data_IF_615695872368
#
_entry.id   IF_615695872368
#
_cell.length_a   1.000
_cell.length_b   1.000
_cell.length_c   1.000
_cell.angle_alpha   90.00
_cell.angle_beta   90.00
_cell.angle_gamma   90.00
#
_symmetry.space_group_name_H-M   'P 1'
#
loop_
_entity.id
_entity.type
_entity.pdbx_description
1 polymer ?
#
# COMPACT_ATOMS: atom_id res chain seq x y z
N UNK A 1 10.20 15.39 -2.47
CA UNK A 1 9.26 14.63 -1.74
C UNK A 1 9.18 13.46 -3.48
N UNK A 2 8.71 12.01 -2.88
CA UNK A 2 8.40 11.16 -3.82
C UNK A 2 6.90 11.11 -3.82
N UNK A 3 6.12 10.81 -5.35
CA UNK A 3 5.23 10.75 -6.11
C UNK A 3 4.75 9.87 -5.79
N UNK A 4 3.16 9.65 -5.18
CA UNK A 4 2.70 8.33 -4.64
C UNK A 4 2.31 7.29 -5.93
N UNK A 5 2.51 6.11 -5.33
CA UNK A 5 2.55 4.76 -6.13
C UNK A 5 1.54 4.25 -6.15
N UNK A 6 0.40 4.38 -7.16
CA UNK A 6 -1.12 3.73 -7.12
C UNK A 6 -1.28 2.51 -8.42
N UNK A 7 -1.58 1.54 -7.51
CA UNK A 7 -2.09 0.37 -8.10
C UNK A 7 -3.45 0.00 -7.78
N UNK A 8 -4.12 -0.16 -8.61
CA UNK A 8 -6.10 -0.60 -8.24
C UNK A 8 -6.49 0.41 -6.99
N UNK A 9 -7.24 -0.66 -5.97
CA UNK A 9 -6.67 0.33 -4.95
C UNK A 9 -5.87 0.42 -4.25
N UNK A 10 -5.11 0.16 -3.88
CA UNK A 10 -3.57 0.79 -3.23
C UNK A 10 -3.27 1.75 -3.62
N UNK A 11 -2.44 2.36 -2.81
CA UNK A 11 -2.29 3.65 -3.21
C UNK A 11 -0.60 3.66 -1.70
N UNK A 12 0.35 3.91 -1.82
CA UNK A 12 1.45 4.44 -1.38
C UNK A 12 2.08 5.50 -1.12
N UNK A 13 1.26 6.09 -0.19
CA UNK A 13 1.90 7.52 0.04
C UNK A 13 3.20 7.80 0.75
N UNK A 14 4.35 8.71 0.17
CA UNK A 14 5.47 8.71 0.73
C UNK A 14 5.14 9.29 2.30
N UNK A 15 5.57 8.65 3.40
CA UNK A 15 5.52 9.45 4.47
C UNK A 15 6.85 9.59 5.02
N UNK A 16 7.79 10.41 4.68
CA UNK A 16 8.92 10.72 5.38
C UNK A 16 8.80 11.58 6.74
N UNK A 17 9.71 10.33 7.65
CA UNK A 17 9.19 11.13 8.89
C UNK A 17 7.85 10.33 9.83
N UNK A 18 7.43 9.45 9.55
CA UNK A 18 6.49 8.85 10.02
C UNK A 18 7.38 8.29 10.88
N UNK A 19 7.35 8.56 12.49
CA UNK A 19 8.24 7.96 13.10
C UNK A 19 7.70 6.69 13.55
N UNK A 20 9.07 5.79 13.92
CA UNK A 20 9.49 4.50 13.47
C UNK A 20 8.64 3.53 14.47
N UNK A 21 7.03 3.93 15.21
CA UNK A 21 6.51 3.26 16.64
C UNK A 21 5.75 2.62 15.59
N UNK A 22 6.05 1.30 16.16
CA UNK A 22 5.79 -0.11 16.43
C UNK A 22 6.82 -1.33 15.67
N UNK A 23 6.32 -2.42 16.08
CA UNK A 23 7.12 -3.55 15.87
C UNK A 23 7.89 -3.79 14.28
N UNK A 24 9.08 -3.93 14.05
CA UNK A 24 9.13 -3.95 12.50
C UNK A 24 9.27 -5.53 12.06
N UNK A 25 8.61 -6.10 11.38
CA UNK A 25 9.06 -7.50 10.19
C UNK A 25 9.75 -7.33 9.16
N UNK A 26 11.19 -8.13 9.15
CA UNK A 26 11.61 -7.90 7.86
C UNK A 26 11.18 -8.78 6.83
N UNK A 27 11.05 -8.55 5.63
CA UNK A 27 10.16 -9.21 4.86
C UNK A 27 10.61 -8.89 3.21
N UNK A 28 10.76 -9.41 2.58
CA UNK A 28 11.53 -9.51 0.77
C UNK A 28 10.39 -9.60 0.00
N UNK A 29 9.01 -9.99 0.53
CA UNK A 29 7.63 -10.02 0.00
C UNK A 29 6.63 -10.15 1.22
N UNK A 30 5.25 -8.72 0.54
CA UNK A 30 4.25 -8.84 1.74
C UNK A 30 3.29 -7.93 0.80
N UNK A 31 2.01 -8.78 1.39
CA UNK A 31 0.78 -8.43 0.46
C UNK A 31 0.66 -7.20 1.51
N UNK A 32 0.64 -6.30 0.45
CA UNK A 32 0.25 -4.81 0.65
C UNK A 32 -1.78 -5.12 0.88
N UNK A 33 -2.11 -5.14 -0.10
CA UNK A 33 -3.72 -5.32 -0.47
C UNK A 33 -4.08 -6.34 -1.21
N UNK A 34 -5.39 -7.02 -0.61
CA UNK A 34 -6.15 -8.00 -0.96
C UNK A 34 -7.48 -7.30 -1.25
N UNK A 35 -7.92 -8.00 -2.30
CA UNK A 35 -9.63 -7.69 -2.93
C UNK A 35 -10.15 -8.83 -3.09
N UNK A 36 -11.20 -8.22 -2.38
CA UNK A 36 -12.80 -9.21 -2.32
C UNK A 36 -12.58 -9.93 -3.70
N UNK A 37 -12.46 -10.00 -4.48
CA UNK A 37 -12.47 -10.60 -5.88
C UNK A 37 -11.60 -11.81 -6.17
N UNK A 38 -10.56 -11.51 -4.96
CA UNK A 38 -9.73 -13.20 -4.62
C UNK A 38 -7.65 -12.62 -5.09
N UNK A 39 -7.66 -11.30 -5.78
CA UNK A 39 -6.41 -10.77 -6.35
C UNK A 39 -5.63 -10.39 -4.94
N UNK A 40 -4.27 -10.56 -5.27
CA UNK A 40 -3.52 -9.68 -4.37
C UNK A 40 -2.56 -8.85 -4.77
N UNK A 41 -2.28 -7.19 -4.01
CA UNK A 41 -1.26 -6.48 -4.50
C UNK A 41 -0.13 -6.82 -3.55
N UNK A 42 1.14 -7.41 -3.95
CA UNK A 42 2.31 -7.92 -3.20
C UNK A 42 3.42 -7.11 -3.87
N UNK A 43 4.09 -6.35 -2.67
CA UNK A 43 4.86 -5.75 -2.51
C UNK A 43 6.49 -6.77 -2.89
N UNK A 44 7.36 -6.60 -3.50
CA UNK A 44 8.30 -7.75 -3.87
C UNK A 44 9.59 -6.63 -4.25
N UNK A 45 10.73 -7.16 -3.33
CA UNK A 45 11.89 -6.15 -3.37
C UNK A 45 13.16 -8.15 -3.19
N UNK A 46 14.19 -7.39 -3.89
CA UNK A 46 15.66 -8.36 -3.85
C UNK A 46 16.19 -8.67 -2.32
N UNK A 47 16.06 -7.06 -2.09
CA UNK A 47 16.35 -6.64 -0.49
C UNK A 47 15.21 -6.92 0.31
N UNK A 48 15.35 -7.33 1.93
CA UNK A 48 14.84 -7.27 2.58
C UNK A 48 14.10 -5.62 2.99
N UNK A 49 13.01 -5.63 3.01
CA UNK A 49 12.18 -4.14 3.78
C UNK A 49 11.65 -4.46 5.34
N UNK A 50 11.40 -3.17 5.64
CA UNK A 50 10.74 -3.15 7.28
C UNK A 50 9.16 -3.64 6.79
N UNK A 51 8.22 -4.12 7.62
CA UNK A 51 6.76 -3.83 7.56
C UNK A 51 6.53 -3.51 8.63
N UNK A 52 5.80 -2.14 8.91
CA UNK A 52 5.14 -1.50 10.18
C UNK A 52 4.05 -1.22 10.55
N UNK A 53 3.43 -1.96 11.17
CA UNK A 53 1.98 -2.28 11.61
C UNK A 53 1.69 -1.68 12.47
N UNK A 54 1.56 -0.18 13.20
CA UNK A 54 0.66 0.95 14.13
C UNK A 54 -0.71 1.31 14.21
N UNK A 55 -0.89 1.90 15.12
CA UNK A 55 -2.51 2.60 15.06
C UNK A 55 -2.99 2.76 14.08
N UNK A 56 -3.58 1.27 13.89
CA UNK A 56 -4.32 1.17 12.49
C UNK A 56 -4.02 1.65 11.06
N UNK A 57 -2.24 1.59 10.86
CA UNK A 57 -1.64 2.03 9.97
C UNK A 57 -0.02 0.67 9.48
N UNK A 58 -0.37 0.82 8.16
CA UNK A 58 0.56 -0.25 7.60
C UNK A 58 1.77 0.72 6.82
N UNK A 59 2.63 0.94 7.04
CA UNK A 59 3.83 1.35 7.33
C UNK A 59 5.11 0.57 6.09
N UNK A 60 5.96 0.98 5.19
CA UNK A 60 6.65 0.30 4.78
C UNK A 60 8.28 1.00 4.42
N UNK A 61 8.55 0.24 5.26
CA UNK A 61 10.26 0.92 4.66
C UNK A 61 11.21 0.78 4.09
N UNK A 62 11.13 0.88 2.64
CA UNK A 62 12.12 0.35 1.75
C UNK A 62 13.37 0.90 2.13
N UNK A 63 14.69 0.02 1.98
CA UNK A 63 15.57 0.45 1.81
C UNK A 63 16.18 0.24 0.10
N UNK A 64 15.40 -0.65 -0.58
CA UNK A 64 15.98 -0.52 -1.84
C UNK A 64 14.84 -0.27 -2.95
N UNK A 65 15.04 -0.45 -4.48
CA UNK A 65 13.81 0.06 -4.94
C UNK A 65 12.80 -1.52 -5.22
N UNK A 66 11.60 -1.58 -4.96
CA UNK A 66 10.54 -2.62 -4.93
C UNK A 66 10.08 -2.41 -6.30
N UNK A 67 9.21 -3.61 -6.40
CA UNK A 67 8.44 -4.06 -7.72
C UNK A 67 6.89 -4.25 -6.34
N UNK A 68 5.85 -3.32 -7.28
CA UNK A 68 4.51 -3.71 -6.78
C UNK A 68 3.76 -4.35 -7.67
N UNK A 69 3.15 -5.51 -7.47
CA UNK A 69 2.88 -6.56 -8.56
C UNK A 69 1.05 -6.90 -7.76
N UNK A 70 0.63 -6.69 -9.15
CA UNK A 70 -1.03 -7.04 -8.92
C UNK A 70 -1.11 -8.70 -9.58
N UNK A 71 -1.09 -9.60 -7.87
CA UNK A 71 -1.63 -10.79 -8.10
C UNK A 71 -2.62 -11.42 -8.37
N UNK A 72 -3.21 -11.45 -9.67
CA UNK A 72 -4.62 -11.84 -10.45
C UNK A 72 -4.79 -12.98 -11.34
N UNK A 73 -5.39 -13.77 -11.15
CA UNK A 73 -5.55 -14.57 -13.14
C UNK A 73 -6.26 -14.23 -14.04
N UNK A 74 -7.02 -12.88 -14.07
CA UNK A 74 -7.06 -12.31 -14.60
C UNK A 74 -7.25 -10.76 -14.49
N UNK A 75 -7.09 -9.93 -15.46
CA UNK A 75 -7.80 -8.12 -15.56
C UNK A 75 -5.66 -8.40 -14.62
N UNK A 76 -4.77 -8.46 -14.70
CA UNK A 76 -3.34 -8.42 -13.92
C UNK A 76 -2.88 -6.71 -14.85
N UNK A 77 -2.70 -6.29 -13.68
CA UNK A 77 -2.41 -4.70 -13.28
C UNK A 77 -0.56 -4.42 -13.83
N UNK A 78 -0.04 -3.23 -14.53
CA UNK A 78 1.42 -3.53 -14.82
C UNK A 78 1.88 -3.17 -13.53
N UNK A 79 2.81 -3.99 -13.69
CA UNK A 79 4.15 -4.26 -12.39
C UNK A 79 4.53 -2.87 -12.19
N UNK A 80 4.36 -2.09 -10.95
CA UNK A 80 5.04 -0.51 -10.66
C UNK A 80 6.25 -0.52 -10.00
N UNK A 81 7.00 -0.04 -10.10
CA UNK A 81 8.50 0.03 -9.30
C UNK A 81 8.13 1.42 -8.62
N UNK A 82 8.51 0.90 -7.47
CA UNK A 82 8.41 1.95 -5.82
C UNK A 82 10.02 2.16 -5.64
N UNK A 83 10.44 3.00 -5.77
CA UNK A 83 11.51 3.61 -5.41
C UNK A 83 11.92 3.60 -3.16
N UNK A 84 13.04 3.31 -3.09
CA UNK A 84 13.93 3.09 -1.75
C UNK A 84 12.61 4.36 -1.43
N UNK A 85 12.69 4.27 0.27
CA UNK A 85 11.87 5.30 0.70
C UNK A 85 10.82 4.27 2.03
N UNK A 86 9.82 5.55 2.64
CA UNK A 86 9.09 5.12 3.63
C UNK A 86 7.61 5.47 3.06
N UNK A 87 6.66 4.64 3.42
CA UNK A 87 5.18 4.52 2.36
C UNK A 87 4.54 4.39 3.03
N UNK A 88 3.22 5.47 3.14
CA UNK A 88 2.20 4.44 4.53
C UNK A 88 1.00 4.27 3.00
N UNK A 89 0.49 2.58 3.43
CA UNK A 89 -0.24 2.06 2.95
C UNK A 89 -1.41 2.37 2.73
N UNK A 90 -2.02 2.97 2.13
CA UNK A 90 -3.81 3.44 1.87
C UNK A 90 -4.93 2.34 1.06
N UNK A 91 -5.57 2.08 1.20
CA UNK A 91 -6.80 1.30 0.72
C UNK A 91 -7.78 2.09 0.32
N UNK A 92 -8.22 2.06 -1.27
CA UNK A 92 -9.45 2.79 -1.17
C UNK A 92 -10.85 2.14 -0.65
N UNK A 93 -11.49 3.02 -0.06
CA UNK A 93 -12.90 2.16 0.49
C UNK A 93 -13.28 2.12 -0.65
N UNK A 94 -14.24 0.93 -0.48
CA UNK A 94 -15.62 -0.07 -1.28
C UNK A 94 -16.05 1.46 -1.70
N UNK A 95 -16.87 1.86 -2.78
CA UNK A 95 -17.50 2.75 -3.00
C UNK A 95 -18.99 2.30 -2.19
N UNK A 96 -19.85 2.65 -1.39
CA UNK A 96 -21.12 2.44 -0.46
C UNK A 96 -22.10 3.28 -1.03
N UNK A 97 -23.00 3.29 -1.91
CA UNK A 97 -23.97 4.12 -2.65
C UNK A 97 -24.93 5.35 -1.60
N UNK A 98 -24.82 4.15 0.01
CA UNK A 98 -25.96 4.70 1.10
C UNK A 98 -24.91 5.62 1.66
N UNK A 99 -23.56 5.52 2.35
CA UNK A 99 -22.92 6.39 2.51
C UNK A 99 -21.72 7.42 2.20
N UNK A 100 -22.20 7.36 0.58
CA UNK A 100 -21.40 8.44 0.08
C UNK A 100 -22.44 9.11 -0.50
N UNK A 101 -23.42 9.17 -1.09
CA UNK A 101 -24.29 10.14 -1.26
C UNK A 101 -25.01 10.76 -0.37
N UNK A 102 -24.92 10.51 1.00
CA UNK A 102 -25.39 11.10 2.26
C UNK A 102 -24.36 11.57 2.92
N UNK A 103 -22.94 11.59 2.49
CA UNK A 103 -21.62 12.53 3.34
C UNK A 103 -22.13 13.43 4.07
N UNK A 104 -21.74 14.10 5.05
CA UNK A 104 -22.37 15.48 5.42
C UNK A 104 -22.10 16.40 4.03
N UNK A 105 -22.76 17.25 3.83
CA UNK A 105 -22.95 18.36 3.42
C UNK A 105 -21.48 18.87 4.23
N UNK A 106 -20.38 19.18 4.53
CA UNK A 106 -19.95 20.09 5.34
C UNK A 106 -20.31 21.27 5.13
N UNK A 107 -21.21 22.32 5.95
CA UNK A 107 -21.42 23.38 6.24
C UNK A 107 -20.59 24.36 6.13
#
# INVERSE_FOLDING_TARGET
MGEPVRQGEIILVPAPGAAQIGPREAAKRYIVGHSESGHHHVLDSDHAFHVIVANDQLLIELHDTARLVHQAQADRHQTLTVPPGTYRVLRKRQYNPVLDIHGPAAD
#
